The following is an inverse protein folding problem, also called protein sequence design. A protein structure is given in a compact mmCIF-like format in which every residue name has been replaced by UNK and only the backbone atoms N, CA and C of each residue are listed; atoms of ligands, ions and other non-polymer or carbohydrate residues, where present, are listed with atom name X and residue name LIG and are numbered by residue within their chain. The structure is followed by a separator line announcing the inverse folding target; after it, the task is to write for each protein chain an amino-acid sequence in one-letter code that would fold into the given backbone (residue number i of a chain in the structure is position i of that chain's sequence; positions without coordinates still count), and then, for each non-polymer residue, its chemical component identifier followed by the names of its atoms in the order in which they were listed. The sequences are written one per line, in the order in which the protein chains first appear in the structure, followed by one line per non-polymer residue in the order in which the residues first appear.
data_IF_636371644835
#
_entry.id   IF_636371644835
#
_cell.length_a   1.000
_cell.length_b   1.000
_cell.length_c   1.000
_cell.angle_alpha   90.00
_cell.angle_beta   90.00
_cell.angle_gamma   90.00
#
_symmetry.space_group_name_H-M   'P 1'
#
loop_
_entity.id
_entity.type
_entity.pdbx_description
1 polymer ?
#
# COMPACT_ATOMS: atom_id res chain seq x y z
N UNK A 1 24.85 1.43 -15.58
CA UNK A 1 24.02 1.44 -14.21
C UNK A 1 22.70 1.79 -13.92
N UNK A 2 21.29 1.78 -13.24
CA UNK A 2 20.27 1.72 -13.01
C UNK A 2 20.36 3.44 -12.62
N UNK A 3 19.39 4.51 -13.42
CA UNK A 3 19.19 5.70 -13.15
C UNK A 3 17.79 5.98 -13.39
N UNK A 4 17.40 7.01 -12.83
CA UNK A 4 15.73 7.62 -13.10
C UNK A 4 15.52 8.24 -14.54
N UNK A 5 14.14 8.03 -14.59
CA UNK A 5 13.86 8.44 -15.87
C UNK A 5 13.93 10.19 -15.94
N UNK A 6 14.40 10.40 -17.29
CA UNK A 6 13.73 12.14 -17.05
C UNK A 6 12.80 12.26 -17.31
N UNK A 7 12.06 13.25 -16.46
CA UNK A 7 10.51 13.52 -17.03
C UNK A 7 10.73 15.30 -16.98
N UNK A 8 9.93 15.42 -18.80
CA UNK A 8 10.20 16.82 -18.90
C UNK A 8 9.13 17.54 -19.05
N UNK A 9 8.15 17.01 -18.94
CA UNK A 9 6.60 17.29 -19.88
C UNK A 9 5.56 16.78 -18.47
N UNK A 10 4.49 17.14 -18.43
CA UNK A 10 3.13 16.84 -17.82
C UNK A 10 2.78 15.80 -18.46
N UNK A 11 2.64 15.57 -19.56
CA UNK A 11 2.20 13.92 -20.43
C UNK A 11 2.92 12.88 -19.76
N UNK A 12 4.84 13.07 -20.03
CA UNK A 12 5.41 11.91 -19.73
C UNK A 12 5.47 11.68 -18.07
N UNK A 13 5.64 12.89 -17.39
CA UNK A 13 5.16 12.42 -16.05
C UNK A 13 4.05 11.54 -15.62
N UNK A 14 3.10 12.19 -15.91
CA UNK A 14 1.68 11.57 -15.99
C UNK A 14 1.92 9.87 -16.42
N UNK A 15 2.06 9.60 -17.36
CA UNK A 15 2.28 8.10 -18.21
C UNK A 15 3.57 7.17 -17.40
N UNK A 16 4.19 7.90 -16.89
CA UNK A 16 5.55 7.40 -15.96
C UNK A 16 4.56 6.98 -14.71
N UNK A 17 3.94 7.71 -14.00
CA UNK A 17 2.87 7.46 -13.20
C UNK A 17 2.47 6.32 -12.89
N UNK A 18 1.19 7.09 -14.01
CA UNK A 18 0.03 5.18 -14.31
C UNK A 18 0.90 4.37 -15.03
N UNK A 19 2.29 4.22 -15.24
CA UNK A 19 3.12 3.08 -15.86
C UNK A 19 2.74 1.79 -14.70
N UNK A 20 3.16 2.19 -13.57
CA UNK A 20 3.45 1.42 -12.35
C UNK A 20 2.21 1.37 -11.21
N UNK A 21 2.31 -0.03 -10.55
CA UNK A 21 1.26 -0.03 -9.34
C UNK A 21 1.92 1.16 -8.44
N UNK A 22 3.38 1.44 -7.81
CA UNK A 22 3.90 2.26 -7.67
C UNK A 22 5.49 2.42 -8.49
N UNK A 23 5.32 3.93 -7.98
CA UNK A 23 6.35 4.96 -9.03
C UNK A 23 6.62 5.89 -7.91
N UNK A 24 8.02 6.03 -8.23
CA UNK A 24 8.88 6.91 -7.37
C UNK A 24 9.42 8.11 -8.41
N UNK A 25 8.36 9.22 -7.90
CA UNK A 25 9.72 10.90 -8.50
C UNK A 25 10.23 11.65 -7.65
N UNK A 26 11.27 12.35 -8.01
CA UNK A 26 11.99 13.17 -7.44
C UNK A 26 12.04 14.34 -8.24
N UNK A 27 11.51 15.19 -7.48
CA UNK A 27 11.33 16.68 -7.57
C UNK A 27 11.91 17.75 -7.65
N UNK A 28 12.75 17.80 -8.28
CA UNK A 28 14.00 18.84 -8.04
C UNK A 28 14.08 20.04 -8.59
N UNK A 29 14.19 21.57 -8.08
CA UNK A 29 14.69 22.70 -8.58
C UNK A 29 15.68 22.69 -9.02
N UNK A 30 16.72 22.02 -8.66
CA UNK A 30 18.32 21.92 -9.44
C UNK A 30 19.11 20.77 -9.03
N UNK A 31 19.01 19.64 -9.38
CA UNK A 31 19.80 18.20 -10.23
C UNK A 31 21.04 18.43 -9.19
N UNK A 32 22.03 19.30 -8.95
CA UNK A 32 22.97 18.79 -8.56
C UNK A 32 23.46 19.43 -7.26
N UNK A 33 22.01 19.67 -6.28
CA UNK A 33 22.16 19.37 -4.91
C UNK A 33 22.01 18.36 -3.93
N UNK A 34 22.92 18.25 -2.73
CA UNK A 34 22.94 17.00 -2.05
C UNK A 34 21.99 15.76 -1.88
N UNK A 35 21.03 16.32 -1.99
CA UNK A 35 19.49 15.72 -1.69
C UNK A 35 19.34 15.05 -3.23
N UNK A 36 19.65 15.74 -4.57
CA UNK A 36 19.24 14.99 -5.67
C UNK A 36 20.37 14.11 -5.78
N UNK A 37 21.81 13.92 -4.80
CA UNK A 37 22.89 12.84 -5.30
C UNK A 37 22.00 11.42 -4.17
N UNK A 38 21.45 11.90 -3.14
CA UNK A 38 20.96 10.99 -2.17
C UNK A 38 19.78 10.16 -2.94
N UNK A 39 19.08 10.74 -3.46
CA UNK A 39 18.15 9.87 -4.38
C UNK A 39 18.24 9.57 -5.49
N UNK A 40 19.48 9.80 -6.35
CA UNK A 40 20.07 8.92 -6.99
C UNK A 40 21.21 7.42 -6.43
N UNK A 41 21.42 7.93 -5.27
CA UNK A 41 21.73 6.90 -4.89
C UNK A 41 20.77 5.75 -4.14
N UNK A 42 20.06 6.47 -3.56
CA UNK A 42 18.46 5.43 -3.56
C UNK A 42 17.87 4.54 -4.49
N UNK A 43 18.09 5.16 -6.14
CA UNK A 43 17.41 4.86 -7.53
C UNK A 43 18.32 3.60 -7.32
N UNK A 44 19.50 3.32 -7.34
CA UNK A 44 20.83 1.72 -7.36
C UNK A 44 20.23 1.06 -5.96
N UNK A 45 19.38 1.53 -5.22
CA UNK A 45 19.68 0.44 -3.87
C UNK A 45 18.06 -0.18 -3.83
N UNK A 46 17.14 0.39 -5.03
CA UNK A 46 15.51 0.04 -5.07
C UNK A 46 15.24 -0.38 -6.65
N UNK A 47 15.85 -1.67 -6.93
CA UNK A 47 15.34 -2.45 -8.03
C UNK A 47 14.09 -2.46 -8.75
N UNK A 48 13.20 -2.82 -7.66
CA UNK A 48 11.69 -3.14 -7.96
C UNK A 48 10.45 -2.30 -8.10
N UNK A 49 11.23 -1.25 -8.11
CA UNK A 49 10.24 0.48 -8.34
C UNK A 49 10.98 1.27 -9.50
N UNK A 50 10.40 1.91 -10.00
CA UNK A 50 10.61 2.63 -11.22
C UNK A 50 10.94 3.99 -10.37
N UNK A 51 12.22 4.91 -10.92
CA UNK A 51 12.23 6.16 -10.65
C UNK A 51 11.82 6.67 -11.76
N UNK A 52 11.78 8.32 -11.61
CA UNK A 52 11.65 9.92 -12.28
C UNK A 52 12.07 10.09 -11.54
N UNK A 53 13.28 11.23 -12.39
CA UNK A 53 13.55 12.69 -11.79
C UNK A 53 13.14 13.68 -13.11
N UNK A 54 12.29 15.23 -12.24
CA UNK A 54 11.93 15.92 -13.27
C UNK A 54 12.11 17.39 -12.27
N UNK A 55 12.67 17.90 -13.15
CA UNK A 55 13.39 19.47 -12.68
C UNK A 55 12.55 20.95 -13.56
N UNK A 56 11.27 20.67 -14.07
CA UNK A 56 10.76 21.16 -15.32
C UNK A 56 9.80 22.16 -14.05
N UNK A 57 10.00 23.29 -14.19
CA UNK A 57 9.22 24.41 -13.23
C UNK A 57 7.86 23.99 -13.68
N UNK A 58 7.25 23.72 -15.11
CA UNK A 58 5.83 23.37 -15.85
C UNK A 58 5.36 22.44 -14.48
N UNK A 59 6.14 21.16 -14.51
CA UNK A 59 5.70 20.17 -13.76
C UNK A 59 5.60 19.97 -12.18
N UNK A 60 6.44 20.70 -11.84
CA UNK A 60 6.82 20.91 -10.32
C UNK A 60 5.09 21.98 -10.35
N UNK A 61 5.12 23.00 -10.97
CA UNK A 61 3.63 23.63 -10.74
C UNK A 61 2.63 22.88 -10.88
N UNK A 62 2.17 21.86 -11.94
CA UNK A 62 1.11 20.90 -11.73
C UNK A 62 0.68 20.14 -11.22
N UNK A 63 1.97 19.56 -9.80
CA UNK A 63 2.20 18.79 -9.05
C UNK A 63 2.23 18.86 -7.66
N UNK A 64 2.00 20.81 -7.86
CA UNK A 64 2.09 21.46 -6.77
C UNK A 64 3.27 21.46 -5.73
N UNK A 65 4.69 21.04 -5.92
CA UNK A 65 5.66 20.92 -5.89
C UNK A 65 5.98 22.74 -4.96
N UNK A 66 6.46 23.29 -4.19
CA UNK A 66 7.06 24.37 -3.38
C UNK A 66 8.36 24.40 -2.86
N UNK A 67 8.81 22.96 -2.98
CA UNK A 67 10.23 22.96 -2.73
C UNK A 67 10.66 20.99 -2.94
N UNK A 68 11.82 21.03 -2.78
CA UNK A 68 12.53 19.89 -3.44
C UNK A 68 11.59 18.55 -2.68
N UNK A 69 11.03 17.58 -3.35
CA UNK A 69 10.34 17.17 -2.94
C UNK A 69 10.18 15.43 -3.63
N UNK A 70 10.18 14.51 -2.89
CA UNK A 70 10.18 12.98 -3.25
C UNK A 70 8.96 12.81 -2.94
N UNK A 71 8.01 12.21 -4.11
CA UNK A 71 6.89 11.90 -3.82
C UNK A 71 6.52 10.40 -4.28
N UNK A 72 6.08 9.70 -3.82
CA UNK A 72 5.53 7.98 -4.13
C UNK A 72 4.12 7.84 -4.49
N UNK A 73 4.09 7.76 -5.57
CA UNK A 73 2.88 7.43 -6.22
C UNK A 73 2.51 5.77 -6.33
N UNK A 74 0.77 5.80 -5.86
CA UNK A 74 0.86 4.40 -5.92
C UNK A 74 -0.72 3.90 -6.15
N UNK A 75 -1.17 3.06 -7.01
CA UNK A 75 -2.38 3.14 -7.88
C UNK A 75 -3.47 2.14 -6.55
N UNK A 76 -3.10 1.35 -5.59
CA UNK A 76 -3.75 0.48 -4.65
C UNK A 76 -4.95 1.72 -3.96
N UNK A 77 -4.78 3.00 -3.54
CA UNK A 77 -5.86 3.83 -2.71
C UNK A 77 -5.54 5.15 -4.33
N UNK A 78 -4.95 4.62 -4.90
CA UNK A 78 -4.67 6.34 -5.45
C UNK A 78 -4.24 7.54 -4.90
N UNK A 79 -3.05 7.51 -4.15
CA UNK A 79 -2.45 8.43 -3.48
C UNK A 79 -1.18 8.88 -4.37
N UNK A 80 -0.68 9.82 -3.60
CA UNK A 80 0.57 10.39 -3.35
C UNK A 80 1.13 10.62 -1.97
N UNK A 81 1.98 9.66 -1.56
CA UNK A 81 2.88 10.70 -0.65
C UNK A 81 3.67 11.15 -0.55
N UNK A 82 3.99 11.98 -0.21
CA UNK A 82 5.24 13.25 -0.28
C UNK A 82 6.09 13.19 1.07
N UNK A 83 7.50 13.35 0.10
CA UNK A 83 9.07 13.67 1.60
C UNK A 83 9.27 14.78 1.08
N UNK A 84 8.82 16.14 1.51
CA UNK A 84 9.57 17.36 1.40
C UNK A 84 10.95 17.59 2.29
N UNK A 85 11.60 17.66 1.33
CA UNK A 85 13.10 18.41 1.82
C UNK A 85 13.19 19.90 1.78
N UNK A 86 13.28 19.94 3.09
CA UNK A 86 13.05 21.54 4.25
C UNK A 86 14.31 21.62 4.45
N UNK A 87 14.87 23.01 4.22
CA UNK A 87 16.17 23.60 4.90
C UNK A 87 16.83 23.14 6.30
N UNK A 88 17.57 22.69 6.61
CA UNK A 88 18.13 21.91 7.69
C UNK A 88 17.65 20.37 8.51
N UNK A 89 16.26 20.37 7.30
CA UNK A 89 15.83 18.32 7.42
C UNK A 89 17.35 17.42 6.44
N UNK A 90 18.06 17.34 7.03
CA UNK A 90 19.20 16.28 5.96
C UNK A 90 18.14 15.45 5.83
N UNK A 91 17.96 14.99 4.59
CA UNK A 91 17.63 13.88 3.57
C UNK A 91 18.64 12.58 2.91
N UNK A 92 19.24 11.70 3.84
CA UNK A 92 19.93 10.83 3.48
C UNK A 92 19.26 9.48 2.46
N UNK A 93 20.47 8.29 2.02
CA UNK A 93 19.74 7.05 1.41
C UNK A 93 18.67 6.18 2.62
N UNK A 94 19.05 6.00 3.73
CA UNK A 94 18.08 5.70 4.87
C UNK A 94 17.07 6.28 5.25
N UNK A 95 16.75 7.69 4.89
CA UNK A 95 15.60 8.02 5.22
C UNK A 95 14.86 7.90 4.26
N UNK A 96 15.09 7.91 2.82
CA UNK A 96 14.38 7.95 1.25
C UNK A 96 14.29 6.26 1.38
N UNK A 97 15.48 5.43 1.86
CA UNK A 97 14.62 3.82 1.41
C UNK A 97 13.72 3.72 2.38
N UNK A 98 13.85 4.29 3.56
CA UNK A 98 12.45 3.64 4.52
C UNK A 98 11.34 4.86 4.16
N UNK A 99 11.36 6.06 3.59
CA UNK A 99 9.99 6.37 3.12
C UNK A 99 9.38 5.57 2.05
N UNK A 100 10.40 5.56 1.39
CA UNK A 100 9.16 4.31 0.01
C UNK A 100 9.23 2.93 0.68
N UNK A 101 9.71 2.26 1.14
CA UNK A 101 9.44 0.86 2.23
C UNK A 101 7.89 1.20 3.16
N UNK A 102 7.81 2.02 3.45
CA UNK A 102 7.07 2.54 4.21
C UNK A 102 6.01 2.31 3.14
N UNK A 103 5.65 3.34 2.36
CA UNK A 103 4.77 3.18 1.58
C UNK A 103 4.34 2.84 0.41
N UNK A 104 5.49 1.98 -0.04
CA UNK A 104 4.95 1.27 -1.05
C UNK A 104 4.07 0.18 -1.14
N UNK A 105 3.12 0.19 -0.99
CA UNK A 105 1.81 -0.56 -0.92
C UNK A 105 1.05 -0.79 -2.31
N UNK A 106 1.55 -1.69 -2.62
CA UNK A 106 1.17 -2.90 -4.05
C UNK A 106 -0.44 -3.44 -4.18
N UNK A 107 -1.22 -3.85 -5.26
CA UNK A 107 -1.93 -4.98 -5.20
C UNK A 107 -2.50 -5.53 -4.50
N UNK A 108 -0.95 -6.38 -3.75
CA UNK A 108 -0.99 -7.30 -2.89
C UNK A 108 0.79 -7.12 -2.16
N UNK A 109 0.20 -6.22 -0.93
CA UNK A 109 1.56 -6.03 0.25
C UNK A 109 2.17 -7.28 1.05
N UNK A 110 3.07 -7.80 0.63
CA UNK A 110 3.74 -8.35 1.74
C UNK A 110 3.49 -7.83 2.95
N UNK A 111 3.48 -8.50 4.22
CA UNK A 111 3.30 -7.98 5.39
C UNK A 111 4.67 -7.84 5.73
N UNK A 112 5.09 -6.95 6.92
CA UNK A 112 5.94 -7.27 7.21
C UNK A 112 6.21 -6.38 8.23
N UNK A 113 7.31 -5.97 9.56
CA UNK A 113 7.14 -4.69 10.06
C UNK A 113 6.81 -3.08 9.53
N UNK A 114 7.79 -3.49 8.41
CA UNK A 114 7.63 -1.68 8.13
C UNK A 114 6.46 -1.53 7.07
N UNK A 115 6.32 -2.02 6.10
CA UNK A 115 4.72 -2.09 5.30
C UNK A 115 3.26 -1.88 6.33
N UNK A 116 3.97 -2.16 7.16
CA UNK A 116 2.38 -2.55 8.48
C UNK A 116 2.49 -1.06 8.77
N UNK A 117 3.47 -0.44 8.86
CA UNK A 117 3.26 1.39 9.41
C UNK A 117 2.82 1.72 7.89
N UNK A 118 3.17 1.54 6.73
CA UNK A 118 2.45 2.49 5.51
C UNK A 118 0.58 1.76 5.73
N UNK A 119 0.66 0.72 6.24
CA UNK A 119 -1.08 -0.26 5.58
C UNK A 119 -1.82 0.61 6.98
N UNK A 120 -1.44 0.67 8.21
CA UNK A 120 -2.06 1.54 8.82
C UNK A 120 -2.01 2.88 9.08
N UNK A 121 -1.24 3.77 8.09
CA UNK A 121 -1.42 4.85 7.91
C UNK A 121 -2.07 5.08 6.20
N UNK A 122 -2.64 4.08 6.01
CA UNK A 122 -3.69 4.26 4.82
C UNK A 122 -4.61 5.09 5.04
N UNK A 123 -5.89 5.84 4.47
CA UNK A 123 -7.18 6.08 4.07
C UNK A 123 -7.71 5.21 4.23
N UNK A 124 -7.07 4.10 3.71
CA UNK A 124 -8.25 2.65 3.23
C UNK A 124 -8.30 1.48 4.95
N UNK A 125 -9.77 1.77 5.66
CA UNK A 125 -9.46 0.98 6.47
C UNK A 125 -9.70 -0.57 6.38
N UNK A 126 -10.18 -1.26 5.44
CA UNK A 126 -10.38 -2.15 5.55
C UNK A 126 -9.34 -2.88 4.74
N UNK A 127 -8.57 -3.85 5.55
CA UNK A 127 -7.46 -5.08 5.13
C UNK A 127 -7.99 -5.92 5.03
N UNK A 128 -8.02 -6.96 3.75
CA UNK A 128 -7.85 -8.27 3.26
C UNK A 128 -6.65 -8.80 3.49
N UNK A 129 -6.15 -9.98 4.44
CA UNK A 129 -5.27 -10.66 4.92
C UNK A 129 -5.06 -11.65 3.86
N UNK A 130 -4.33 -12.69 3.40
CA UNK A 130 -4.33 -13.83 2.76
C UNK A 130 -3.26 -14.73 3.45
N UNK A 131 -3.48 -15.66 4.61
CA UNK A 131 -2.21 -16.44 5.48
C UNK A 131 -2.23 -17.67 4.56
N UNK A 132 -0.71 -17.63 3.81
CA UNK A 132 -0.49 -19.06 2.83
C UNK A 132 1.15 -18.73 3.71
N UNK A 133 1.48 -20.56 2.71
CA UNK A 133 3.16 -20.29 2.85
C UNK A 133 3.59 -20.38 1.36
N UNK A 134 4.69 -19.49 1.21
CA UNK A 134 5.46 -18.91 -0.27
C UNK A 134 5.83 -19.90 -0.75
N UNK A 135 6.43 -21.34 0.14
CA UNK A 135 7.11 -22.61 -0.36
C UNK A 135 5.79 -23.20 -1.00
N UNK A 136 4.83 -23.20 -0.72
CA UNK A 136 3.73 -24.26 -1.24
C UNK A 136 4.01 -23.95 -2.73
N UNK A 137 3.72 -25.20 -3.43
CA UNK A 137 3.91 -25.21 -5.17
C UNK A 137 2.43 -24.76 -5.82
N UNK A 138 1.43 -24.13 -4.87
CA UNK A 138 0.23 -23.94 -5.55
C UNK A 138 0.50 -21.98 -5.32
N UNK A 139 1.64 -21.70 -4.55
CA UNK A 139 1.65 -20.10 -4.35
C UNK A 139 1.59 -19.02 -5.31
N UNK A 140 2.36 -19.56 -6.31
CA UNK A 140 1.90 -18.56 -7.94
C UNK A 140 0.53 -18.68 -8.26
N UNK A 141 -0.13 -19.85 -8.18
CA UNK A 141 -1.27 -19.42 -8.55
C UNK A 141 -2.43 -18.94 -7.61
N UNK A 142 -2.79 -19.08 -6.48
CA UNK A 142 -3.44 -18.26 -5.15
C UNK A 142 -3.14 -16.59 -5.07
N UNK A 143 -1.86 -16.20 -5.80
CA UNK A 143 -1.22 -15.43 -5.34
C UNK A 143 -1.69 -14.79 -7.02
N UNK A 144 -1.73 -14.95 -7.98
CA UNK A 144 -2.62 -14.58 -8.92
C UNK A 144 -4.28 -14.18 -8.71
N UNK A 145 -4.57 -15.26 -8.38
CA UNK A 145 -6.05 -14.68 -8.26
C UNK A 145 -6.73 -14.33 -7.17
N UNK A 146 -5.41 -13.90 -6.33
CA UNK A 146 -5.58 -13.35 -5.28
C UNK A 146 -5.48 -11.29 -5.66
N UNK A 147 -4.60 -11.17 -6.66
CA UNK A 147 -3.76 -10.07 -6.97
C UNK A 147 -4.97 -9.59 -8.24
N UNK A 148 -5.34 -10.48 -9.01
CA UNK A 148 -6.87 -10.02 -9.84
C UNK A 148 -8.01 -9.51 -8.87
N UNK A 149 -8.35 -10.41 -7.70
CA UNK A 149 -9.02 -10.08 -6.88
C UNK A 149 -9.00 -8.60 -6.51
N UNK A 150 -7.68 -8.25 -5.94
CA UNK A 150 -7.40 -7.07 -5.37
C UNK A 150 -7.91 -5.92 -6.53
N UNK A 151 -7.23 -6.00 -7.48
CA UNK A 151 -7.44 -4.55 -8.30
C UNK A 151 -9.11 -4.43 -8.78
N UNK A 152 -10.20 -4.78 -8.34
CA UNK A 152 -11.53 -4.58 -8.03
C UNK A 152 -12.02 -3.69 -6.55
N UNK A 153 -11.32 -3.99 -6.14
CA UNK A 153 -11.26 -2.91 -4.72
C UNK A 153 -9.99 -2.16 -4.46
N UNK A 154 -9.85 -1.56 -5.74
CA UNK A 154 -8.66 -0.52 -5.22
C UNK A 154 -9.81 0.77 -4.93
N UNK A 155 -9.02 1.39 -3.83
CA UNK A 155 -9.17 2.63 -2.89
C UNK A 155 -10.22 1.99 -1.83
N UNK A 156 -10.50 0.99 -1.67
CA UNK A 156 -11.98 0.57 -1.27
C UNK A 156 -11.19 -0.63 0.11
N UNK A 157 -10.41 -2.07 -0.09
CA UNK A 157 -9.57 -2.76 0.39
C UNK A 157 -8.65 -2.56 0.30
N UNK A 158 -7.22 -2.83 1.11
CA UNK A 158 -5.61 -3.37 0.90
C UNK A 158 -5.58 -4.58 1.63
N UNK A 159 -5.13 -5.44 0.44
CA UNK A 159 -4.96 -6.60 0.35
C UNK A 159 -3.06 -7.23 0.76
N UNK A 160 -3.36 -8.25 1.48
CA UNK A 160 -2.16 -8.04 2.53
C UNK A 160 -1.96 -9.82 2.25
N UNK A 161 -0.80 -10.25 2.00
CA UNK A 161 -0.39 -11.48 1.95
C UNK A 161 0.94 -11.62 3.38
N UNK A 162 0.08 -12.73 4.28
CA UNK A 162 0.80 -13.08 5.53
C UNK A 162 2.07 -14.39 5.24
N UNK A 163 2.94 -14.28 4.90
CA UNK A 163 3.89 -15.73 4.72
C UNK A 163 4.08 -16.25 6.00
N UNK A 164 3.72 -17.52 6.00
CA UNK A 164 4.15 -18.11 7.26
C UNK A 164 5.53 -18.74 7.19
N UNK A 165 5.97 -18.98 6.01
CA UNK A 165 6.90 -19.39 6.21
C UNK A 165 8.25 -18.38 6.80
N UNK A 166 7.62 -17.20 6.86
CA UNK A 166 8.45 -16.24 8.24
C UNK A 166 7.44 -16.83 9.84
N UNK A 167 8.63 -16.90 10.31
CA UNK A 167 8.08 -17.22 11.91
C UNK A 167 8.00 -16.21 12.24
N UNK A 168 8.25 -14.45 12.41
CA UNK A 168 7.71 -13.62 12.85
C UNK A 168 6.25 -13.22 12.66
N UNK A 169 5.78 -13.92 11.74
CA UNK A 169 4.06 -13.98 10.85
C UNK A 169 3.55 -15.00 11.78
N UNK A 170 3.75 -15.58 13.00
CA UNK A 170 2.97 -16.32 13.38
C UNK A 170 2.34 -15.82 14.77
N UNK A 171 3.07 -14.28 15.11
CA UNK A 171 1.93 -13.67 15.75
C UNK A 171 0.99 -13.20 15.30
N UNK A 172 0.91 -12.61 14.03
CA UNK A 172 -0.15 -12.30 12.96
C UNK A 172 -1.60 -13.24 13.01
N UNK A 173 -0.84 -14.28 12.94
CA UNK A 173 -1.51 -15.69 13.06
C UNK A 173 -2.49 -15.84 13.87
N UNK A 174 -1.54 -15.78 15.32
CA UNK A 174 -2.45 -15.69 16.56
C UNK A 174 -3.48 -15.02 16.97
N UNK A 175 -3.04 -13.53 16.20
CA UNK A 175 -3.96 -12.02 16.21
C UNK A 175 -5.43 -12.96 15.79
N UNK A 176 -5.35 -13.22 14.35
CA UNK A 176 -6.74 -14.17 13.59
C UNK A 176 -7.19 -15.52 14.67
N UNK A 177 -6.82 -15.88 15.46
CA UNK A 177 -6.82 -17.17 15.98
C UNK A 177 -7.33 -18.50 15.08
N UNK A 178 -5.68 -18.16 14.44
CA UNK A 178 -5.84 -18.84 13.05
C UNK A 178 -4.49 -20.26 13.43
N UNK A 179 -4.44 -21.31 12.64
CA UNK A 179 -3.26 -22.34 13.06
C UNK A 179 -3.28 -22.77 12.04
N UNK A 180 -1.94 -23.15 11.31
CA UNK A 180 -0.92 -23.46 10.58
C UNK A 180 -1.62 -24.73 9.86
N UNK A 181 -2.69 -25.53 10.22
CA UNK A 181 -3.50 -26.60 9.78
C UNK A 181 -4.75 -26.05 9.34
N UNK A 182 -5.31 -24.88 8.96
CA UNK A 182 -6.23 -24.20 8.37
C UNK A 182 -5.54 -23.44 7.11
N UNK A 183 -5.02 -23.79 6.93
CA UNK A 183 -3.93 -22.29 5.62
C UNK A 183 -4.43 -23.29 4.78
N UNK A 184 -4.51 -22.65 3.49
CA UNK A 184 -5.04 -20.90 3.47
C UNK A 184 -6.18 -20.41 3.92
N UNK A 185 -6.10 -19.55 4.28
CA UNK A 185 -7.04 -18.84 5.22
C UNK A 185 -7.14 -17.45 4.67
N UNK A 186 -8.18 -16.33 4.61
CA UNK A 186 -8.34 -15.31 4.60
C UNK A 186 -9.05 -14.83 6.10
N UNK A 187 -8.63 -13.69 6.48
CA UNK A 187 -9.30 -12.90 7.47
C UNK A 187 -9.34 -11.26 6.32
N UNK A 188 -10.95 -10.79 7.17
CA UNK A 188 -11.22 -9.88 6.98
C UNK A 188 -10.65 -8.85 8.11
N UNK A 189 -10.03 -7.49 8.24
CA UNK A 189 -9.88 -6.37 8.97
C UNK A 189 -10.13 -5.03 9.35
N UNK A 190 -10.96 -4.78 10.05
CA UNK A 190 -11.33 -2.87 10.12
C UNK A 190 -11.07 -2.07 11.12
N UNK A 191 -9.75 -1.57 10.27
CA UNK A 191 -8.71 -0.94 11.38
C UNK A 191 -9.41 0.35 12.47
N UNK A 192 -10.42 0.80 12.04
CA UNK A 192 -11.42 2.02 12.67
C UNK A 192 -11.60 1.68 14.30
N UNK A 193 -12.18 0.04 14.16
CA UNK A 193 -12.84 -0.54 15.33
C UNK A 193 -12.51 -1.91 15.62
N UNK A 194 -11.16 -2.36 15.05
CA UNK A 194 -10.81 -3.50 15.17
C UNK A 194 -11.14 -4.56 15.47
N UNK A 195 -12.51 -4.66 14.07
CA UNK A 195 -13.49 -5.82 13.87
C UNK A 195 -12.63 -6.62 12.92
N UNK A 196 -12.99 -7.97 12.88
CA UNK A 196 -12.73 -8.91 12.40
C UNK A 196 -13.09 -10.08 12.01
N UNK A 197 -13.07 -10.88 10.86
CA UNK A 197 -13.86 -11.80 10.05
C UNK A 197 -12.50 -12.96 9.70
N UNK A 198 -13.19 -13.94 9.97
CA UNK A 198 -12.19 -15.08 9.27
C UNK A 198 -12.64 -16.13 8.69
N UNK A 199 -12.22 -16.36 6.99
CA UNK A 199 -12.62 -17.52 6.06
C UNK A 199 -11.33 -18.43 5.93
N UNK A 200 -12.17 -19.46 6.50
CA UNK A 200 -11.26 -20.96 5.94
C UNK A 200 -11.23 -21.14 4.23
N UNK A 201 -10.58 -21.91 3.69
CA UNK A 201 -10.09 -21.76 2.61
C UNK A 201 -9.80 -23.24 2.25
N UNK A 202 -10.14 -24.21 1.60
CA UNK A 202 -10.31 -25.15 0.73
C UNK A 202 -9.25 -24.80 -0.49
N UNK A 203 -9.98 -24.05 -1.12
CA UNK A 203 -8.91 -23.41 -2.55
C UNK A 203 -9.10 -21.74 -2.51
N UNK A 204 -8.13 -21.23 -3.00
CA UNK A 204 -7.79 -19.88 -3.10
C UNK A 204 -8.80 -19.58 -4.84
N UNK A 205 -10.11 -19.03 -4.71
CA UNK A 205 -10.57 -18.11 -6.07
C UNK A 205 -10.99 -17.06 -6.15
N UNK A 206 -11.13 -16.28 -6.58
CA UNK A 206 -11.58 -14.53 -7.00
C UNK A 206 -12.95 -15.00 -6.27
N UNK A 207 -13.86 -15.42 -6.82
CA UNK A 207 -14.94 -15.26 -6.19
C UNK A 207 -15.35 -15.54 -4.77
N UNK A 208 -14.71 -16.13 -3.92
CA UNK A 208 -14.64 -16.38 -3.14
C UNK A 208 -13.87 -14.86 -2.00
N UNK A 209 -12.45 -14.86 -2.60
CA UNK A 209 -12.12 -13.95 -2.05
C UNK A 209 -13.13 -12.52 -2.16
N UNK A 210 -13.63 -12.14 -3.68
CA UNK A 210 -14.12 -11.23 -3.56
C UNK A 210 -15.94 -11.08 -2.54
N UNK A 211 -16.28 -12.35 -2.61
CA UNK A 211 -17.73 -12.11 -1.88
C UNK A 211 -17.52 -12.28 -0.17
N UNK A 212 -16.19 -12.63 0.29
CA UNK A 212 -16.16 -12.75 1.59
C UNK A 212 -15.91 -10.92 1.60
N UNK A 213 -14.52 -10.37 1.24
CA UNK A 213 -14.45 -9.13 1.39
C UNK A 213 -15.81 -7.65 1.17
N UNK A 214 -16.45 -8.42 -0.07
CA UNK A 214 -17.76 -7.70 0.32
C UNK A 214 -19.07 -7.66 1.47
N UNK A 215 -18.85 -8.82 1.63
CA UNK A 215 -19.98 -9.59 2.92
C UNK A 215 -19.37 -8.58 4.13
N UNK A 216 -18.27 -8.77 4.27
CA UNK A 216 -17.59 -8.13 5.61
C UNK A 216 -17.83 -6.16 5.57
N UNK A 217 -17.43 -5.93 4.05
CA UNK A 217 -17.47 -4.38 4.16
C UNK A 217 -18.78 -4.02 4.23
N UNK A 218 -20.01 -4.45 3.69
CA UNK A 218 -21.58 -4.23 3.48
C UNK A 218 -22.42 -4.53 5.45
N UNK A 219 -21.53 -5.31 5.66
CA UNK A 219 -21.73 -5.62 7.22
C UNK A 219 -21.12 -4.33 8.16
N UNK A 220 -20.26 -3.50 7.75
CA UNK A 220 -19.40 -2.84 8.37
C UNK A 220 -19.95 -1.17 7.70
N UNK A 221 -21.00 -1.38 6.74
CA UNK A 221 -21.45 0.19 6.06
C UNK A 221 -23.20 0.14 7.24
N UNK A 222 -23.76 -1.27 7.25
CA UNK A 222 -25.06 -1.75 7.48
C UNK A 222 -24.84 -1.21 9.38
N UNK A 223 -23.81 -1.67 9.96
CA UNK A 223 -23.12 -1.07 11.58
C UNK A 223 -23.31 0.32 11.70
N UNK A 224 -22.39 0.99 10.59
CA UNK A 224 -22.50 2.50 10.38
C UNK A 224 -23.67 3.45 10.07
N UNK A 225 -24.37 2.55 9.21
CA UNK A 225 -26.19 3.37 9.44
C UNK A 225 -27.35 3.09 10.32
N UNK A 226 -26.82 2.05 11.56
CA UNK A 226 -27.91 1.79 12.18
C UNK A 226 -27.88 2.93 13.38
N UNK A 227 -26.18 3.23 13.89
CA UNK A 227 -25.29 3.62 14.97
C UNK A 227 -25.94 5.18 15.02
N UNK A 228 -26.34 5.85 13.71
CA UNK A 228 -26.27 7.60 13.93
C UNK A 228 -27.86 7.67 14.27
N UNK A 229 -29.21 6.50 13.70
CA UNK A 229 -30.32 7.44 13.58
C UNK A 229 -30.91 6.78 15.22
N UNK A 230 -30.28 5.77 15.87
CA UNK A 230 -30.85 5.56 17.66
C UNK A 230 -30.58 6.29 18.26
N UNK A 231 -29.24 7.21 18.32
CA UNK A 231 -28.98 8.17 18.92
C UNK A 231 -30.08 9.24 19.13
N UNK A 232 -30.56 9.73 18.10
CA UNK A 232 -32.04 10.84 18.06
C UNK A 232 -33.07 10.82 18.86
N UNK A 233 -33.47 9.10 18.92
CA UNK A 233 -34.32 9.22 19.83
C UNK A 233 -33.99 8.39 21.27
N UNK A 234 -33.40 8.71 21.79
CA UNK A 234 -32.87 8.63 23.25
C UNK A 234 -32.61 9.66 24.02
N UNK A 235 -32.57 10.85 23.57
CA UNK A 235 -32.69 12.37 24.48
C UNK A 235 -33.81 12.73 24.73
N UNK A 236 -35.10 12.41 24.45
CA UNK A 236 -36.46 12.70 24.60
C UNK A 236 -37.36 11.20 25.30
N UNK A 237 -36.82 10.45 26.24
CA UNK A 237 -37.59 10.13 27.37
C UNK A 237 -36.89 10.03 28.72
#
# INVERSE_FOLDING_TARGET
ERKPVLLEDIPSTAAFIDGAEVAVVGFFEDSEKSEALEFLTTVKNIPDIPFGICTSSQVLSHYNITQNTISLFRMVDNKRQDLEIQDGNKVDVAKLSRFIRINELRWVTEYNPMTAVGLFDSAVQTHLLLFSDKTSSLHTERINKYREAAVAFQGKALFILVDLSIKDNDRVLSYFHLKKSQLPALAAYYTADEEQDVLLLDEVSVERITDFCNAFMERKEEKKTSKPEDNLFREEL
#
